data_IF_968608443433
#
_entry.id   IF_968608443433
#
_cell.length_a   1.000
_cell.length_b   1.000
_cell.length_c   1.000
_cell.angle_alpha   90.00
_cell.angle_beta   90.00
_cell.angle_gamma   90.00
#
_symmetry.space_group_name_H-M   'P 1'
#
loop_
_entity.id
_entity.type
_entity.pdbx_description
1 polymer ?
#
# COMPACT_ATOMS: atom_id res chain seq x y z
N UNK A 1 -18.86 -10.26 7.18
CA UNK A 1 -17.26 -9.89 5.91
C UNK A 1 -17.66 -8.35 6.23
N UNK A 2 -16.57 -8.14 7.23
CA UNK A 2 -16.14 -6.98 7.55
C UNK A 2 -15.49 -5.97 5.76
N UNK A 3 -16.09 -4.66 5.86
CA UNK A 3 -16.24 -3.74 4.74
C UNK A 3 -14.49 -3.10 5.08
N UNK A 4 -13.73 -3.00 3.96
CA UNK A 4 -12.68 -2.55 4.20
C UNK A 4 -12.97 -1.00 5.17
N UNK A 5 -13.79 0.05 5.01
CA UNK A 5 -14.49 0.89 5.57
C UNK A 5 -14.34 0.96 7.12
N UNK A 6 -15.13 -0.43 7.38
CA UNK A 6 -15.48 -0.75 8.46
C UNK A 6 -13.83 -0.82 9.42
N UNK A 7 -13.05 -1.89 8.74
CA UNK A 7 -11.93 -2.00 9.05
C UNK A 7 -11.16 -0.69 9.87
N UNK A 8 -10.96 0.58 8.54
CA UNK A 8 -10.29 1.43 8.69
C UNK A 8 -10.47 2.30 9.69
N UNK A 9 -12.13 2.51 9.81
CA UNK A 9 -12.69 3.02 11.10
C UNK A 9 -12.38 2.74 13.08
N UNK A 10 -12.22 0.75 12.81
CA UNK A 10 -12.65 0.25 13.67
C UNK A 10 -10.62 0.36 14.49
N UNK A 11 -9.53 0.26 13.68
CA UNK A 11 -8.52 -0.16 13.79
C UNK A 11 -7.56 1.04 13.01
N UNK A 12 -7.76 1.70 12.05
CA UNK A 12 -6.71 2.74 11.40
C UNK A 12 -6.62 3.61 12.10
N UNK A 13 -6.87 4.64 12.98
CA UNK A 13 -6.64 5.99 13.93
C UNK A 13 -5.36 4.82 15.08
N UNK A 14 -6.08 3.77 15.61
CA UNK A 14 -4.87 3.18 16.52
C UNK A 14 -3.68 2.34 16.10
N UNK A 15 -3.79 2.18 14.39
CA UNK A 15 -2.81 1.89 13.64
C UNK A 15 -2.02 2.63 13.11
N UNK A 16 -2.06 3.67 12.39
CA UNK A 16 -1.43 4.49 11.81
C UNK A 16 -0.89 5.63 12.66
N UNK A 17 0.46 5.54 12.62
CA UNK A 17 1.17 6.91 13.25
C UNK A 17 1.46 7.41 12.29
N UNK A 18 0.88 9.02 12.28
CA UNK A 18 1.19 10.40 11.09
C UNK A 18 3.13 10.48 11.21
N UNK A 19 4.00 10.21 10.61
CA UNK A 19 5.49 10.60 10.98
C UNK A 19 6.32 8.90 11.15
N UNK A 20 5.75 7.82 11.29
CA UNK A 20 6.30 6.39 11.70
C UNK A 20 6.42 5.91 9.89
N UNK A 21 7.76 4.63 10.02
CA UNK A 21 7.92 4.05 9.14
C UNK A 21 7.35 2.62 9.50
N UNK A 22 7.00 2.08 8.44
CA UNK A 22 6.10 0.94 8.19
C UNK A 22 6.75 -0.33 7.39
N UNK A 23 7.32 -1.31 7.38
CA UNK A 23 7.22 -2.00 6.35
C UNK A 23 6.24 -2.56 5.60
N UNK A 24 6.07 -2.36 4.42
CA UNK A 24 5.44 -2.94 3.27
C UNK A 24 5.59 -3.37 2.33
N UNK A 25 5.21 -4.81 2.26
CA UNK A 25 5.56 -5.93 1.35
C UNK A 25 4.30 -6.00 0.41
N UNK A 26 4.29 -6.50 -0.67
CA UNK A 26 3.65 -6.58 -1.76
C UNK A 26 3.86 -8.24 -2.09
N UNK A 27 2.92 -9.22 -2.08
CA UNK A 27 3.05 -10.81 -2.65
C UNK A 27 2.07 -10.95 -4.19
N UNK A 28 2.27 -12.10 -4.60
CA UNK A 28 1.91 -12.62 -5.65
C UNK A 28 2.06 -14.07 -5.72
N UNK A 29 1.42 -15.14 -6.06
CA UNK A 29 1.99 -16.22 -6.69
C UNK A 29 1.54 -16.49 -7.87
N UNK A 30 3.03 -16.97 -8.85
CA UNK A 30 2.33 -17.21 -10.23
C UNK A 30 1.56 -18.65 -10.22
N UNK A 31 1.09 -18.97 -11.14
CA UNK A 31 0.66 -19.89 -11.70
C UNK A 31 1.16 -21.51 -11.77
N UNK A 32 2.50 -21.15 -11.52
CA UNK A 32 3.44 -22.27 -11.34
C UNK A 32 3.96 -22.34 -9.51
N UNK A 33 3.34 -21.32 -9.46
CA UNK A 33 3.79 -21.55 -7.82
C UNK A 33 5.15 -21.00 -7.18
N UNK A 34 5.55 -19.61 -8.13
CA UNK A 34 6.52 -19.01 -8.02
C UNK A 34 6.45 -17.46 -7.22
N UNK A 35 6.89 -17.59 -5.74
CA UNK A 35 6.29 -16.51 -5.04
C UNK A 35 6.99 -14.90 -4.93
N UNK A 36 6.77 -13.94 -5.81
CA UNK A 36 7.56 -12.32 -5.77
C UNK A 36 6.94 -11.82 -4.94
N UNK A 37 7.74 -11.20 -4.20
CA UNK A 37 7.73 -10.80 -3.36
C UNK A 37 8.59 -9.27 -3.04
N UNK A 38 8.08 -8.12 -2.89
CA UNK A 38 8.87 -7.06 -2.90
C UNK A 38 8.29 -6.60 -1.66
N UNK A 39 9.64 -5.52 -0.90
CA UNK A 39 9.46 -4.83 0.15
C UNK A 39 10.29 -3.64 0.50
N UNK A 40 8.97 -2.96 1.19
CA UNK A 40 9.85 -1.19 1.05
C UNK A 40 9.79 -1.19 2.64
N UNK A 41 10.56 0.18 3.73
CA UNK A 41 10.07 0.73 4.43
C UNK A 41 10.13 1.99 3.82
N UNK A 42 8.49 2.47 4.13
CA UNK A 42 7.97 3.64 3.82
C UNK A 42 7.72 4.33 5.09
N UNK A 43 7.67 5.85 4.66
CA UNK A 43 6.86 6.45 5.83
C UNK A 43 5.25 6.64 6.00
N UNK A 44 4.62 6.64 6.99
CA UNK A 44 3.05 7.22 7.11
C UNK A 44 3.09 8.73 7.03
N UNK A 45 2.39 9.37 5.65
CA UNK A 45 2.62 10.64 6.08
C UNK A 45 1.15 11.24 5.99
N UNK A 46 0.10 12.06 6.85
CA UNK A 46 -0.70 12.40 6.72
C UNK A 46 -0.82 13.60 6.30
N UNK A 47 -0.47 13.96 4.55
CA UNK A 47 -0.65 15.17 4.21
C UNK A 47 -1.80 16.11 3.77
N UNK A 48 -2.72 15.91 4.83
CA UNK A 48 -3.80 16.65 5.21
C UNK A 48 -5.15 16.16 4.39
N UNK A 49 -4.71 15.24 3.55
CA UNK A 49 -5.46 14.70 2.59
C UNK A 49 -7.07 13.48 2.93
N UNK A 50 -6.95 13.03 4.51
CA UNK A 50 -7.71 11.98 4.61
C UNK A 50 -7.05 11.00 4.27
N UNK A 51 -6.48 10.36 3.47
CA UNK A 51 -5.91 9.37 2.63
C UNK A 51 -4.06 8.99 3.83
N UNK A 52 -4.38 7.44 3.32
CA UNK A 52 -3.22 6.69 3.99
C UNK A 52 -2.20 6.95 3.04
N UNK A 53 -1.24 7.48 3.10
CA UNK A 53 -0.24 7.55 1.79
C UNK A 53 0.53 7.13 2.63
N UNK A 54 1.60 6.21 1.81
CA UNK A 54 3.26 5.56 2.18
C UNK A 54 3.72 6.20 0.85
N UNK A 55 5.34 6.58 1.73
CA UNK A 55 5.73 6.84 0.21
C UNK A 55 7.17 6.92 0.80
N UNK A 56 7.97 6.36 0.14
CA UNK A 56 9.39 6.58 0.02
C UNK A 56 10.12 8.13 -0.09
N UNK A 57 9.45 9.18 0.30
CA UNK A 57 9.55 10.27 -0.11
C UNK A 57 11.28 11.31 -0.16
N UNK A 58 12.01 10.74 0.96
CA UNK A 58 13.12 11.08 1.35
C UNK A 58 13.81 11.24 -0.65
N UNK A 59 13.61 9.57 -0.97
CA UNK A 59 13.91 8.96 -2.06
C UNK A 59 14.11 10.35 -3.42
N UNK A 60 12.81 11.02 -3.33
CA UNK A 60 12.74 12.06 -4.19
C UNK A 60 13.86 13.10 -4.39
N UNK A 61 14.56 13.26 -3.08
CA UNK A 61 15.49 14.45 -3.00
C UNK A 61 16.74 14.06 -3.74
N UNK A 62 16.73 12.35 -3.52
CA UNK A 62 18.38 11.91 -3.90
C UNK A 62 18.07 11.34 -4.80
N UNK A 63 17.14 11.40 -5.97
CA UNK A 63 16.71 11.05 -7.10
C UNK A 63 16.65 9.28 -7.56
N UNK A 64 16.02 9.28 -6.42
CA UNK A 64 15.58 7.79 -6.36
C UNK A 64 14.25 7.91 -7.11
N UNK A 65 13.86 6.34 -7.30
CA UNK A 65 12.52 6.34 -7.92
C UNK A 65 11.62 6.01 -6.80
N UNK A 66 10.58 6.77 -7.20
CA UNK A 66 9.63 7.14 -5.98
C UNK A 66 9.09 6.04 -6.18
N UNK A 67 8.15 5.60 -4.96
CA UNK A 67 7.00 4.96 -4.79
C UNK A 67 6.24 5.00 -3.68
N UNK A 68 4.97 5.68 -4.06
CA UNK A 68 3.71 5.89 -3.17
C UNK A 68 2.92 5.24 -3.22
N UNK A 69 2.07 4.41 -1.94
CA UNK A 69 1.15 3.76 -2.32
C UNK A 69 0.06 4.48 -1.06
N UNK A 70 -1.98 4.90 -1.55
CA UNK A 70 -2.50 5.46 -1.06
C UNK A 70 -3.52 4.69 -1.08
N UNK A 71 -4.04 4.53 0.21
CA UNK A 71 -5.38 4.04 0.47
C UNK A 71 -6.48 5.10 1.09
N UNK A 72 -7.49 4.74 0.27
CA UNK A 72 -8.37 6.07 0.13
C UNK A 72 -9.36 5.55 1.55
N UNK A 73 -9.80 6.48 2.53
CA UNK A 73 -10.22 6.22 3.69
C UNK A 73 -11.57 5.42 3.76
N UNK A 74 -12.87 6.64 2.23
CA UNK A 74 -14.01 6.26 2.21
C UNK A 74 -14.52 5.51 1.20
N UNK A 75 -13.08 4.24 0.46
CA UNK A 75 -13.30 3.39 -0.35
C UNK A 75 -12.71 2.25 -0.58
N UNK A 76 -12.89 1.14 -1.03
CA UNK A 76 -12.07 -0.19 -0.61
C UNK A 76 -11.34 0.31 -1.69
N UNK A 77 -10.79 1.16 -1.98
CA UNK A 77 -9.66 1.81 -3.23
C UNK A 77 -7.93 1.75 -2.41
N UNK A 78 -7.37 1.07 -3.63
CA UNK A 78 -5.61 1.41 -3.33
C UNK A 78 -5.27 1.88 -4.67
N UNK A 79 -4.13 3.28 -4.76
CA UNK A 79 -3.65 3.61 -5.49
C UNK A 79 -2.07 3.59 -5.31
N UNK A 80 -1.12 3.20 -6.68
CA UNK A 80 0.30 2.93 -6.45
C UNK A 80 0.84 3.81 -7.35
N UNK A 81 1.25 4.49 -7.23
CA UNK A 81 2.09 6.00 -8.30
C UNK A 81 3.51 5.30 -8.14
N UNK A 82 4.36 4.63 -9.39
CA UNK A 82 5.74 4.60 -9.48
C UNK A 82 5.94 5.37 -10.45
N UNK A 83 7.29 6.06 -9.79
CA UNK A 83 7.42 7.06 -10.79
C UNK A 83 8.94 7.27 -11.00
N UNK A 84 9.86 7.18 -12.04
CA UNK A 84 11.18 7.10 -12.33
C UNK A 84 11.94 8.44 -11.33
N UNK A 85 13.18 8.48 -12.08
CA UNK A 85 14.28 8.72 -10.90
C UNK A 85 13.99 10.88 -11.22
N UNK A 86 13.67 10.99 -12.37
CA UNK A 86 13.65 12.42 -13.29
C UNK A 86 12.15 12.71 -13.19
N UNK A 87 11.17 11.78 -12.64
CA UNK A 87 9.73 11.94 -12.39
C UNK A 87 8.92 12.22 -13.80
N UNK A 88 9.82 11.72 -14.80
CA UNK A 88 9.63 12.28 -16.48
C UNK A 88 8.48 11.37 -16.92
N UNK A 89 8.61 9.61 -15.96
CA UNK A 89 7.33 8.92 -16.19
C UNK A 89 7.18 8.50 -14.75
N UNK A 90 6.06 8.33 -14.82
CA UNK A 90 4.91 7.91 -13.41
C UNK A 90 3.80 7.01 -14.27
N UNK A 91 3.92 4.93 -13.39
CA UNK A 91 2.77 4.51 -13.61
C UNK A 91 1.88 4.89 -12.25
N UNK A 92 0.67 4.40 -13.25
CA UNK A 92 -0.60 4.93 -12.11
C UNK A 92 -1.25 3.19 -11.84
N UNK A 93 -1.10 2.54 -10.80
CA UNK A 93 -2.30 1.05 -10.79
C UNK A 93 -3.00 1.21 -10.01
N UNK A 94 -3.90 1.23 -10.19
CA UNK A 94 -5.23 0.75 -9.38
C UNK A 94 -6.05 -0.66 -9.00
N UNK A 95 -6.52 -0.60 -7.38
CA UNK A 95 -6.64 -1.84 -6.95
C UNK A 95 -8.14 -1.68 -6.06
N UNK A 96 -8.60 -2.91 -5.72
CA UNK A 96 -9.84 -2.74 -5.12
C UNK A 96 -9.46 -3.41 -3.86
N UNK A 97 -9.27 -2.87 -2.66
CA UNK A 97 -9.14 -4.23 -1.63
C UNK A 97 -10.40 -4.80 -1.20
N UNK A 98 -9.92 -5.85 -0.21
CA UNK A 98 -10.75 -6.54 0.82
C UNK A 98 -10.86 -5.96 1.60
N UNK A 99 -11.55 -6.41 2.98
CA UNK A 99 -11.80 -5.99 4.31
C UNK A 99 -10.17 -5.85 5.29
N UNK A 100 -9.84 -6.72 4.78
CA UNK A 100 -7.79 -7.09 5.62
C UNK A 100 -8.51 -7.59 6.73
N UNK A 101 -7.24 -8.32 6.92
CA UNK A 101 -7.19 -8.89 8.51
C UNK A 101 -5.53 -8.21 9.37
N UNK A 102 -6.18 -8.16 10.14
CA UNK A 102 -4.87 -7.96 11.62
C UNK A 102 -4.47 -8.84 12.21
N UNK A 103 -3.23 -9.01 11.81
CA UNK A 103 -2.51 -10.18 12.67
C UNK A 103 -3.17 -10.05 14.42
N UNK A 104 -2.53 -11.59 15.19
CA UNK A 104 -2.79 -11.44 16.12
C UNK A 104 -2.08 -10.77 17.45
N UNK A 105 -1.02 -10.04 16.67
CA UNK A 105 0.20 -9.55 17.70
C UNK A 105 0.01 -8.05 17.48
N UNK A 106 -1.10 -8.10 16.32
CA UNK A 106 -1.57 -6.55 16.09
C UNK A 106 -0.61 -5.40 15.36
N UNK A 107 0.10 -6.31 14.81
CA UNK A 107 1.65 -5.58 14.26
C UNK A 107 1.26 -5.41 12.80
N UNK A 108 0.59 -6.27 12.01
CA UNK A 108 0.23 -6.27 10.64
C UNK A 108 -0.80 -6.37 10.47
N UNK A 109 -1.42 -5.75 9.22
CA UNK A 109 -2.82 -5.66 8.70
C UNK A 109 -2.14 -6.30 7.56
N UNK A 110 -2.95 -7.23 6.60
CA UNK A 110 -2.92 -7.45 5.27
C UNK A 110 -4.25 -7.58 4.50
N UNK A 111 -4.34 -7.24 3.12
CA UNK A 111 -5.38 -6.64 2.35
C UNK A 111 -4.90 -7.62 0.94
N UNK A 112 -6.06 -8.37 0.37
CA UNK A 112 -5.86 -8.96 -0.86
C UNK A 112 -6.35 -7.50 -1.72
N UNK A 113 -5.86 -7.70 -3.05
CA UNK A 113 -5.73 -6.85 -3.94
C UNK A 113 -6.16 -7.52 -5.33
N UNK A 114 -6.87 -6.40 -5.89
CA UNK A 114 -7.83 -6.97 -7.19
C UNK A 114 -7.43 -5.89 -8.09
N UNK A 115 -6.90 -5.97 -9.01
CA UNK A 115 -6.38 -4.75 -10.60
C UNK A 115 -7.73 -4.43 -10.61
N UNK A 116 -7.92 -3.10 -10.97
CA UNK A 116 -8.67 -2.74 -11.79
C UNK A 116 -8.68 -3.03 -13.24
N UNK A 117 -9.72 -2.59 -14.25
CA UNK A 117 -8.95 -2.61 -15.53
C UNK A 117 -8.28 -1.49 -16.04
N UNK A 118 -7.28 -1.59 -17.02
CA UNK A 118 -6.62 -0.79 -17.41
C UNK A 118 -5.57 -0.87 -16.59
N UNK A 119 -5.25 -2.08 -15.49
CA UNK A 119 -4.08 -1.62 -14.71
C UNK A 119 -3.14 -2.36 -15.45
N UNK A 120 -1.44 -1.24 -15.96
CA UNK A 120 -0.90 -2.74 -16.65
C UNK A 120 0.01 -3.56 -16.12
N UNK A 121 0.42 -3.36 -14.96
CA UNK A 121 0.97 -4.43 -14.12
C UNK A 121 -0.70 -5.13 -13.36
N UNK A 122 0.00 -6.94 -13.27
CA UNK A 122 -0.89 -7.89 -12.74
C UNK A 122 0.29 -8.41 -11.59
N UNK A 123 1.15 -7.52 -11.02
CA UNK A 123 2.28 -8.11 -10.60
C UNK A 123 2.03 -8.83 -9.01
N UNK A 124 0.80 -7.93 -8.13
CA UNK A 124 0.75 -8.32 -7.07
C UNK A 124 -0.63 -8.82 -6.58
N UNK A 125 -1.03 -9.68 -5.67
CA UNK A 125 -2.47 -9.97 -4.99
C UNK A 125 -2.34 -9.61 -3.86
N UNK A 126 -1.54 -9.69 -2.72
CA UNK A 126 -1.43 -9.07 -1.73
C UNK A 126 -0.77 -8.50 -1.08
N UNK A 127 -1.00 -6.86 -0.36
CA UNK A 127 -0.63 -5.95 0.54
C UNK A 127 -0.15 -6.72 1.75
N UNK A 128 0.74 -6.45 2.29
CA UNK A 128 1.09 -6.09 3.92
C UNK A 128 1.69 -5.09 4.63
N UNK A 129 1.04 -4.32 5.39
CA UNK A 129 1.16 -3.20 6.38
C UNK A 129 2.06 -3.61 7.62
N UNK A 130 3.54 -3.38 8.29
CA UNK A 130 3.65 -4.40 9.55
C UNK A 130 4.42 -2.73 9.80
N UNK A 131 4.04 -2.75 11.10
CA UNK A 131 5.07 -1.51 12.22
C UNK A 131 6.30 -2.23 12.59
N UNK A 132 7.12 -1.26 12.13
CA UNK A 132 8.38 -1.56 12.57
C UNK A 132 9.04 -1.32 14.35
#
# INVERSE_FOLDING_TARGET
MTDFIDFFNSHGQDFFNDGDYYTISQYSVDNNGSEHTTTYSMKYDTCGLKDLSFGNWSEMSSGGETHIIMFLPDSPEMEEIMCDKELNHCDLNNYTLDGGALSLDGKEVTFNMIPKENNPSKEFDTISIRRV
#
